data_IF_805708514465
#
_entry.id   IF_805708514465
#
_cell.length_a   1.000
_cell.length_b   1.000
_cell.length_c   1.000
_cell.angle_alpha   90.00
_cell.angle_beta   90.00
_cell.angle_gamma   90.00
#
_symmetry.space_group_name_H-M   'P 1'
#
loop_
_entity.id
_entity.type
_entity.pdbx_description
1 polymer ?
#
# COMPACT_ATOMS: atom_id res chain seq x y z
N UNK A 1 -18.01 -5.99 6.25
CA UNK A 1 -17.64 -4.78 6.46
C UNK A 1 -17.42 -4.23 4.78
N UNK A 2 -17.71 -2.61 5.37
CA UNK A 2 -17.66 -2.05 4.08
C UNK A 2 -16.27 -1.89 3.22
N UNK A 3 -16.40 -1.18 2.39
CA UNK A 3 -14.90 -1.15 1.59
C UNK A 3 -13.66 0.10 2.36
N UNK A 4 -14.53 1.14 2.81
CA UNK A 4 -14.07 2.31 3.56
C UNK A 4 -13.63 1.36 5.30
N UNK A 5 -14.13 0.69 5.56
CA UNK A 5 -13.76 0.54 7.18
C UNK A 5 -12.89 -0.90 6.56
N UNK A 6 -12.66 -1.54 5.98
CA UNK A 6 -11.80 -2.44 5.74
C UNK A 6 -10.28 -1.93 5.04
N UNK A 7 -10.59 -0.61 4.52
CA UNK A 7 -9.37 0.21 3.91
C UNK A 7 -8.81 0.51 5.60
N UNK A 8 -9.43 1.27 6.42
CA UNK A 8 -9.22 1.85 7.77
C UNK A 8 -8.48 0.95 8.71
N UNK A 9 -8.97 -0.72 8.67
CA UNK A 9 -7.81 -2.03 9.23
C UNK A 9 -7.02 -2.11 8.55
N UNK A 10 -6.81 -2.28 7.24
CA UNK A 10 -5.52 -2.14 6.57
C UNK A 10 -4.62 -1.43 6.96
N UNK A 11 -4.98 0.32 7.05
CA UNK A 11 -4.19 1.04 7.54
C UNK A 11 -3.47 0.78 9.28
N UNK A 12 -4.51 0.54 9.84
CA UNK A 12 -4.26 0.23 11.25
C UNK A 12 -3.07 -1.22 11.43
N UNK A 13 -3.62 -2.07 10.93
CA UNK A 13 -2.82 -3.47 11.12
C UNK A 13 -1.16 -2.82 10.46
N UNK A 14 -1.15 -2.49 9.31
CA UNK A 14 0.40 -2.27 8.61
C UNK A 14 1.23 -0.93 9.27
N UNK A 15 0.18 0.03 10.33
CA UNK A 15 0.84 1.28 10.98
C UNK A 15 0.98 0.32 12.10
N UNK A 16 0.81 -0.99 12.80
CA UNK A 16 0.84 -1.88 13.74
C UNK A 16 2.43 -2.42 13.83
N UNK A 17 2.53 -3.24 12.57
CA UNK A 17 3.69 -4.24 12.10
C UNK A 17 5.15 -3.64 12.03
N UNK A 18 5.60 -3.70 12.79
CA UNK A 18 7.28 -3.76 12.28
C UNK A 18 7.41 -2.63 11.06
N UNK A 19 8.45 -1.40 11.13
CA UNK A 19 8.86 -1.17 10.11
C UNK A 19 9.91 -1.87 9.24
N UNK A 20 9.91 -2.02 7.93
CA UNK A 20 10.28 -2.61 7.11
C UNK A 20 11.67 -1.82 6.86
N UNK A 21 12.67 -2.64 6.64
CA UNK A 21 14.44 -2.16 6.45
C UNK A 21 14.03 -1.87 4.78
N UNK A 22 13.90 -2.62 3.76
CA UNK A 22 13.91 -2.22 2.63
C UNK A 22 12.87 -2.02 1.59
N UNK A 23 12.60 -1.40 0.41
CA UNK A 23 11.48 -1.85 -0.16
C UNK A 23 10.77 -2.93 -0.44
N UNK A 24 11.22 -4.20 -0.25
CA UNK A 24 10.89 -5.14 -1.03
C UNK A 24 9.95 -5.70 0.42
N UNK A 25 10.64 -5.56 1.28
CA UNK A 25 9.92 -6.01 2.55
C UNK A 25 8.76 -5.42 2.73
N UNK A 26 8.78 -3.98 2.45
CA UNK A 26 7.72 -2.91 2.96
C UNK A 26 6.80 -3.39 1.77
N UNK A 27 6.88 -4.03 0.32
CA UNK A 27 6.13 -4.62 -0.40
C UNK A 27 5.58 -5.23 0.10
N UNK A 28 6.17 -6.44 0.46
CA UNK A 28 5.57 -7.92 0.97
C UNK A 28 4.90 -7.75 2.20
N UNK A 29 5.17 -6.56 3.54
CA UNK A 29 4.17 -6.50 4.13
C UNK A 29 2.83 -6.18 3.76
N UNK A 30 3.03 -5.15 2.85
CA UNK A 30 1.98 -3.98 2.58
C UNK A 30 0.81 -5.14 1.61
N UNK A 31 1.33 -6.05 1.12
CA UNK A 31 0.59 -6.96 0.51
C UNK A 31 -0.17 -8.21 0.99
N UNK A 32 0.74 -8.29 1.90
CA UNK A 32 0.21 -9.76 2.82
C UNK A 32 -1.13 -8.96 3.72
N UNK A 33 -0.44 -7.84 4.46
CA UNK A 33 -1.34 -7.27 5.32
C UNK A 33 -3.14 -6.81 5.05
N UNK A 34 -3.13 -6.14 3.23
CA UNK A 34 -4.18 -5.73 2.50
C UNK A 34 -4.57 -7.23 2.26
N UNK A 35 -3.83 -8.20 1.83
CA UNK A 35 -4.66 -9.30 1.44
C UNK A 35 -5.58 -10.19 2.71
N UNK A 36 -4.60 -10.28 3.53
CA UNK A 36 -5.45 -11.13 5.45
C UNK A 36 -6.18 -10.44 5.70
N UNK A 37 -6.57 -8.89 5.24
CA UNK A 37 -7.65 -8.08 5.49
C UNK A 37 -8.78 -8.30 5.19
N UNK A 38 -8.29 -8.50 3.71
CA UNK A 38 -9.50 -8.72 2.68
C UNK A 38 -10.13 -10.10 2.69
N UNK A 39 -9.34 -11.13 2.93
CA UNK A 39 -9.88 -12.57 3.08
C UNK A 39 -10.72 -12.82 4.51
N UNK A 40 -10.33 -12.16 5.20
CA UNK A 40 -10.61 -11.88 6.79
C UNK A 40 -12.17 -11.07 6.99
N UNK A 41 -12.70 -10.05 5.75
CA UNK A 41 -13.51 -9.55 6.13
C UNK A 41 -13.88 -9.24 4.58
N UNK A 42 -14.19 -9.27 3.66
CA UNK A 42 -14.43 -8.64 2.31
C UNK A 42 -15.52 -9.91 2.20
N UNK A 43 -15.26 -10.98 2.46
CA UNK A 43 -16.44 -12.27 2.04
C UNK A 43 -16.30 -12.65 0.38
N UNK A 44 -15.17 -12.23 -0.20
CA UNK A 44 -15.22 -12.32 -1.39
C UNK A 44 -13.58 -13.36 -1.84
N UNK A 45 -13.33 -14.12 -2.40
CA UNK A 45 -12.09 -14.78 -2.76
C UNK A 45 -11.49 -14.31 -3.39
N UNK A 46 -10.18 -14.25 -3.18
CA UNK A 46 -9.10 -13.37 -3.85
C UNK A 46 -9.28 -14.14 -5.18
N UNK A 47 -9.67 -13.16 -6.40
CA UNK A 47 -9.69 -13.26 -7.63
C UNK A 47 -9.04 -12.11 -8.38
N UNK A 48 -7.68 -12.36 -9.16
CA UNK A 48 -7.15 -11.28 -9.84
C UNK A 48 -8.23 -10.83 -11.24
N UNK A 49 -8.46 -11.55 -11.38
CA UNK A 49 -9.15 -11.55 -13.26
C UNK A 49 -10.38 -10.20 -12.99
N UNK A 50 -10.74 -10.43 -11.06
CA UNK A 50 -12.10 -9.74 -11.37
C UNK A 50 -12.23 -8.51 -10.74
N UNK A 51 -10.78 -7.96 -10.35
CA UNK A 51 -10.27 -7.06 -9.64
C UNK A 51 -11.10 -5.68 -9.28
N UNK A 52 -12.35 -5.00 -11.05
CA UNK A 52 -12.47 -3.74 -10.62
C UNK A 52 -13.86 -4.36 -10.31
N UNK A 53 -14.67 -5.35 -10.14
CA UNK A 53 -16.03 -5.78 -10.27
C UNK A 53 -16.72 -6.12 -8.88
N UNK A 54 -15.65 -6.96 -8.39
CA UNK A 54 -16.04 -7.83 -7.30
C UNK A 54 -15.94 -7.43 -5.68
N UNK A 55 -14.93 -6.42 -5.79
CA UNK A 55 -15.74 -5.29 -4.46
C UNK A 55 -14.57 -5.71 -3.08
N UNK A 56 -13.56 -6.26 -3.72
CA UNK A 56 -12.52 -6.41 -2.90
C UNK A 56 -10.82 -5.62 -3.00
N UNK A 57 -10.37 -5.16 -2.33
CA UNK A 57 -9.21 -4.20 -2.53
C UNK A 57 -8.44 -5.17 -2.72
N UNK A 58 -7.43 -4.80 -3.99
CA UNK A 58 -6.09 -5.29 -4.15
C UNK A 58 -5.06 -4.58 -4.20
N UNK A 59 -4.00 -4.86 -3.86
CA UNK A 59 -2.87 -4.73 -3.36
C UNK A 59 -1.88 -4.28 -4.66
N UNK A 60 -0.96 -3.73 -4.61
CA UNK A 60 -0.66 -2.66 -5.45
C UNK A 60 0.14 -4.02 -6.76
N UNK A 61 0.25 -3.98 -7.60
CA UNK A 61 0.63 -5.27 -8.34
C UNK A 61 2.04 -4.15 -9.16
N UNK A 62 2.88 -5.12 -9.64
CA UNK A 62 4.34 -4.62 -9.72
C UNK A 62 4.90 -4.09 -11.40
N UNK A 63 3.93 -4.82 -12.35
CA UNK A 63 3.47 -4.42 -13.45
C UNK A 63 2.81 -2.55 -13.33
N UNK A 64 2.37 -2.21 -12.79
CA UNK A 64 2.41 -0.64 -12.39
C UNK A 64 3.00 0.23 -11.96
N UNK A 65 4.52 -0.55 -11.46
CA UNK A 65 5.29 0.53 -10.73
C UNK A 65 5.97 1.56 -11.83
N UNK A 66 6.62 2.28 -11.16
CA UNK A 66 7.17 3.44 -11.72
C UNK A 66 8.17 4.25 -10.65
N UNK A 67 9.45 4.60 -11.55
CA UNK A 67 10.39 5.56 -11.08
C UNK A 67 9.83 7.04 -10.50
N UNK A 68 10.17 7.65 -9.41
CA UNK A 68 9.71 9.02 -9.38
C UNK A 68 10.70 9.97 -9.28
N UNK A 69 10.35 10.84 -10.24
CA UNK A 69 11.55 11.80 -11.33
C UNK A 69 12.40 13.15 -9.53
N UNK A 70 13.01 12.83 -9.33
CA UNK A 70 14.03 13.16 -8.58
C UNK A 70 14.47 12.80 -7.34
N UNK A 71 13.77 11.41 -7.22
CA UNK A 71 13.83 10.42 -6.06
C UNK A 71 14.07 9.09 -6.35
N UNK A 72 15.34 8.59 -6.88
CA UNK A 72 15.84 7.43 -7.17
C UNK A 72 15.69 6.26 -6.97
N UNK A 73 15.67 6.65 -5.60
CA UNK A 73 15.14 5.53 -4.42
C UNK A 73 13.96 5.30 -3.49
N UNK A 74 13.15 5.68 -4.47
CA UNK A 74 11.54 5.71 -4.22
C UNK A 74 11.15 5.20 -6.01
N UNK A 75 9.96 4.09 -5.44
CA UNK A 75 8.93 3.27 -6.32
C UNK A 75 7.60 3.65 -6.22
N UNK A 76 6.94 4.39 -6.83
CA UNK A 76 5.50 4.53 -6.90
C UNK A 76 4.60 3.38 -7.62
N UNK A 77 3.74 3.14 -7.36
CA UNK A 77 2.68 1.85 -7.70
C UNK A 77 1.39 2.84 -7.95
N UNK A 78 0.60 2.42 -9.28
CA UNK A 78 -0.60 3.00 -8.95
C UNK A 78 -1.65 1.66 -8.53
N UNK A 79 -2.47 2.18 -8.27
CA UNK A 79 -3.40 1.29 -7.42
C UNK A 79 -4.98 2.32 -7.98
N UNK A 80 -6.39 1.23 -7.78
CA UNK A 80 -7.38 2.08 -7.91
C UNK A 80 -7.35 3.74 -6.90
N UNK A 81 -7.73 4.65 -7.70
CA UNK A 81 -7.87 5.91 -6.14
C UNK A 81 -6.44 6.15 -5.72
N UNK A 82 -5.53 5.62 -5.79
CA UNK A 82 -4.32 5.68 -5.23
C UNK A 82 -2.94 5.41 -5.94
N UNK A 83 -2.08 6.44 -5.04
CA UNK A 83 -0.63 6.08 -5.40
C UNK A 83 0.20 5.35 -3.98
N UNK A 84 0.73 4.64 -3.99
CA UNK A 84 1.95 4.36 -3.50
C UNK A 84 3.00 4.25 -3.27
N UNK A 85 3.80 4.98 -2.10
CA UNK A 85 4.99 5.33 -2.50
C UNK A 85 5.99 4.54 -1.66
N UNK A 86 7.23 3.72 -2.50
CA UNK A 86 7.79 2.76 -1.41
C UNK A 86 8.96 3.58 -1.73
N UNK A 87 9.63 3.77 -0.31
CA UNK A 87 11.24 4.22 -0.61
C UNK A 87 12.42 2.90 -0.24
N UNK A 88 13.40 3.10 -0.64
CA UNK A 88 14.49 2.15 -0.19
C UNK A 88 14.49 1.46 1.08
N UNK A 89 14.50 2.46 1.99
CA UNK A 89 14.45 2.13 3.34
C UNK A 89 13.29 1.55 3.99
N UNK A 90 12.15 1.27 3.54
CA UNK A 90 11.27 0.73 3.40
C UNK A 90 9.97 1.39 4.19
N UNK A 91 10.05 2.81 3.93
CA UNK A 91 8.89 3.93 4.38
C UNK A 91 8.15 3.85 3.56
N UNK A 92 6.85 3.84 3.50
CA UNK A 92 5.36 3.46 2.77
C UNK A 92 4.53 5.33 2.64
N UNK A 93 3.99 6.04 1.89
CA UNK A 93 3.57 6.75 1.69
C UNK A 93 2.16 6.63 0.91
N UNK A 94 0.89 6.87 1.02
CA UNK A 94 -0.24 6.74 0.33
C UNK A 94 -0.86 7.95 -0.02
N UNK A 95 -1.08 8.16 -1.37
CA UNK A 95 -1.81 9.32 -1.56
C UNK A 95 -3.10 9.12 -2.53
N UNK A 96 -4.00 10.08 -2.07
CA UNK A 96 -5.16 10.24 -2.91
C UNK A 96 -5.03 10.80 -4.30
N UNK A 97 -5.25 10.08 -5.31
CA UNK A 97 -5.04 10.39 -6.96
C UNK A 97 -5.94 11.94 -6.63
N UNK A 98 -7.25 11.99 -6.70
CA UNK A 98 -7.47 13.28 -7.25
C UNK A 98 -7.20 14.05 -6.26
N UNK A 99 -6.96 13.92 -5.42
CA UNK A 99 -6.57 15.08 -4.56
C UNK A 99 -5.22 15.16 -3.97
N UNK A 100 -4.04 14.79 -4.42
CA UNK A 100 -2.99 14.15 -3.86
C UNK A 100 -2.71 14.50 -2.24
N UNK A 101 -3.93 14.64 -1.37
CA UNK A 101 -3.38 14.49 -0.29
C UNK A 101 -2.63 12.75 0.24
N UNK A 102 -2.13 12.83 1.43
CA UNK A 102 -1.90 11.73 1.86
C UNK A 102 -3.07 11.51 2.92
N UNK A 103 -3.43 9.96 2.56
CA UNK A 103 -3.78 9.75 2.98
C UNK A 103 -3.05 8.01 3.55
N UNK A 104 -2.11 7.71 4.28
CA UNK A 104 -1.35 7.15 5.06
C UNK A 104 0.27 7.84 4.89
N UNK A 105 0.91 7.08 6.18
CA UNK A 105 2.32 7.63 6.06
C UNK A 105 2.72 6.21 7.16
N UNK A 106 3.56 5.35 7.27
CA UNK A 106 4.61 4.72 7.54
C UNK A 106 6.03 4.76 7.24
N UNK A 107 6.68 5.10 8.61
CA UNK A 107 8.63 5.36 8.60
C UNK A 107 9.39 3.80 8.35
N UNK A 108 10.53 3.70 7.80
CA UNK A 108 11.21 2.98 7.56
C UNK A 108 11.78 2.56 8.58
N UNK A 109 12.88 1.39 8.59
CA UNK A 109 13.56 0.93 9.54
C UNK A 109 14.29 1.65 10.55
N UNK A 110 14.64 2.89 9.73
CA UNK A 110 15.86 3.80 9.87
C UNK A 110 15.24 5.29 10.72
N UNK A 111 13.58 5.49 10.67
CA UNK A 111 12.98 5.95 11.57
C UNK A 111 12.34 7.07 10.65
N UNK A 112 12.86 7.20 9.42
CA UNK A 112 12.35 7.98 8.28
C UNK A 112 11.70 8.09 7.35
N UNK A 113 10.74 9.19 6.48
CA UNK A 113 9.73 9.16 6.00
C UNK A 113 10.25 8.74 4.63
N UNK A 114 9.17 8.49 3.22
CA UNK A 114 9.98 8.33 1.97
C UNK A 114 10.84 9.35 1.28
N UNK A 115 10.07 10.19 1.76
CA UNK A 115 10.90 11.50 0.70
C UNK A 115 11.98 12.40 1.85
N UNK A 116 12.80 11.37 2.72
CA UNK A 116 14.05 11.80 3.51
C UNK A 116 15.63 10.96 3.48
#
# INVERSE_FOLDING_TARGET
MDRYTRLQLFYARLQAAPNASTHDESYALLCDTLNSVEDEHSGVPYNPDNFQTDGRLYPPQPDRSYAVDGFPDVVRYRNFGHNTYIAKNGAIEVKVIATNEVDFTKPGANGKGVWE
#
